data_IF_929460827527
#
_entry.id   IF_929460827527
#
_cell.length_a   1.000
_cell.length_b   1.000
_cell.length_c   1.000
_cell.angle_alpha   90.00
_cell.angle_beta   90.00
_cell.angle_gamma   90.00
#
_symmetry.space_group_name_H-M   'P 1'
#
loop_
_entity.id
_entity.type
_entity.pdbx_description
1 polymer ?
#
# COMPACT_ATOMS: atom_id res chain seq x y z
N UNK A 1 -6.43 25.16 -12.70
CA UNK A 1 -6.98 23.86 -11.77
C UNK A 1 -7.01 22.63 -12.60
N UNK A 2 -7.90 22.46 -13.44
CA UNK A 2 -7.64 21.18 -14.16
C UNK A 2 -6.03 20.07 -14.65
N UNK A 3 -5.09 21.79 -15.10
CA UNK A 3 -3.96 20.96 -15.18
C UNK A 3 -2.55 20.43 -14.16
N UNK A 4 -3.07 21.80 -13.27
CA UNK A 4 -2.41 21.02 -11.62
C UNK A 4 -2.77 20.12 -11.55
N UNK A 5 -4.23 19.31 -11.24
CA UNK A 5 -4.27 18.13 -10.82
C UNK A 5 -4.01 16.95 -11.80
N UNK A 6 -3.72 17.29 -12.99
CA UNK A 6 -3.38 16.38 -13.87
C UNK A 6 -1.74 16.05 -13.90
N UNK A 7 -1.23 17.32 -13.28
CA UNK A 7 -0.06 17.08 -13.32
C UNK A 7 0.73 16.43 -12.00
N UNK A 8 0.06 16.40 -10.90
CA UNK A 8 0.12 16.04 -9.65
C UNK A 8 -0.27 14.78 -9.85
N UNK A 9 -0.96 14.23 -10.64
CA UNK A 9 -1.48 12.68 -10.91
C UNK A 9 -0.30 11.90 -11.76
N UNK A 10 0.23 12.63 -12.91
CA UNK A 10 0.95 12.10 -13.43
C UNK A 10 2.58 12.07 -12.97
N UNK A 11 2.78 12.63 -12.26
CA UNK A 11 4.10 12.49 -11.18
C UNK A 11 3.94 11.35 -10.41
N UNK A 12 2.47 11.72 -9.77
CA UNK A 12 2.63 10.27 -8.40
C UNK A 12 2.95 9.13 -9.64
N UNK A 13 2.38 8.90 -10.43
CA UNK A 13 2.13 7.78 -11.56
C UNK A 13 3.83 7.35 -11.72
N UNK A 14 4.36 8.54 -12.36
CA UNK A 14 5.75 8.08 -12.68
C UNK A 14 6.86 7.80 -11.25
N UNK A 15 6.68 8.37 -9.88
CA UNK A 15 7.11 8.29 -8.68
C UNK A 15 6.89 6.56 -8.50
N UNK A 16 5.50 6.38 -8.84
CA UNK A 16 5.12 4.85 -8.28
C UNK A 16 5.66 4.06 -9.60
N UNK A 17 6.04 4.44 -10.66
CA UNK A 17 6.81 3.76 -11.19
C UNK A 17 8.31 3.32 -10.94
N UNK A 18 8.94 4.11 -10.85
CA UNK A 18 10.27 4.27 -10.72
C UNK A 18 10.32 3.93 -9.56
N UNK A 19 9.70 3.74 -8.30
CA UNK A 19 9.45 2.79 -7.32
C UNK A 19 9.42 0.97 -7.42
N UNK A 20 8.39 1.50 -8.41
CA UNK A 20 8.31 -0.37 -8.75
C UNK A 20 9.40 -1.08 -9.71
N UNK A 21 10.12 -0.09 -10.21
CA UNK A 21 11.13 -0.67 -10.99
C UNK A 21 12.36 -1.41 -10.55
N UNK A 22 12.17 -0.28 -9.08
CA UNK A 22 13.61 -0.21 -8.37
C UNK A 22 13.51 -1.15 -7.18
N UNK A 23 12.42 -1.51 -6.67
CA UNK A 23 11.98 -2.63 -6.07
C UNK A 23 11.79 -4.14 -6.00
N UNK A 24 11.16 -3.77 -7.27
CA UNK A 24 10.60 -5.08 -7.72
C UNK A 24 11.33 -6.01 -9.12
N UNK A 25 11.60 -4.86 -9.59
CA UNK A 25 12.86 -5.19 -11.27
C UNK A 25 11.40 -5.40 -12.45
N UNK A 26 10.25 -5.28 -12.02
CA UNK A 26 9.21 -4.92 -12.83
C UNK A 26 9.14 -4.13 -14.03
N UNK A 27 9.44 -4.50 -15.61
CA UNK A 27 9.38 -3.78 -16.59
C UNK A 27 8.14 -3.36 -16.94
N UNK A 28 8.21 -2.01 -16.09
CA UNK A 28 6.27 -1.45 -15.88
C UNK A 28 6.10 -1.24 -17.88
N UNK A 29 5.32 -1.32 -18.39
CA UNK A 29 4.79 -1.13 -19.97
C UNK A 29 4.13 0.78 -19.57
N UNK A 30 4.89 1.29 -20.22
CA UNK A 30 3.71 2.80 -19.73
C UNK A 30 3.08 2.79 -20.23
N UNK A 31 1.84 1.82 -21.23
CA UNK A 31 0.61 2.15 -20.70
C UNK A 31 0.00 1.53 -19.96
N UNK A 32 0.56 0.64 -19.15
CA UNK A 32 -0.36 0.20 -18.16
C UNK A 32 -0.89 1.27 -16.66
N UNK A 33 -2.24 1.09 -16.87
CA UNK A 33 -2.83 1.69 -15.84
C UNK A 33 -2.65 1.61 -14.40
N UNK A 34 -1.84 1.95 -13.67
CA UNK A 34 -1.17 1.68 -12.49
C UNK A 34 -2.21 2.16 -11.34
N UNK A 35 -3.25 2.60 -11.59
CA UNK A 35 -4.94 2.56 -10.96
C UNK A 35 -5.91 1.92 -11.29
N UNK A 36 -6.91 1.37 -10.47
CA UNK A 36 -7.69 0.94 -11.30
C UNK A 36 -8.67 1.85 -11.24
N UNK A 37 -10.37 1.23 -11.45
CA UNK A 37 -11.46 2.75 -12.02
C UNK A 37 -11.74 3.52 -10.92
N UNK A 38 -11.44 2.80 -9.69
CA UNK A 38 -11.45 3.61 -8.36
C UNK A 38 -10.48 4.71 -8.05
N UNK A 39 -9.49 4.80 -8.97
CA UNK A 39 -8.13 5.44 -8.34
C UNK A 39 -7.23 4.93 -7.44
N UNK A 40 -6.91 3.69 -7.05
CA UNK A 40 -6.28 3.10 -5.87
C UNK A 40 -5.17 2.40 -6.63
N UNK A 41 -4.57 1.84 -6.18
CA UNK A 41 -2.99 1.00 -6.55
C UNK A 41 -2.84 0.66 -5.39
N UNK A 42 -1.87 -0.55 -6.03
CA UNK A 42 -1.50 -1.27 -4.85
C UNK A 42 -0.08 -1.25 -4.66
N UNK A 43 0.56 -0.65 -3.80
CA UNK A 43 2.05 -0.49 -3.53
C UNK A 43 2.60 -1.38 -3.13
N UNK A 44 2.06 -2.25 -2.50
CA UNK A 44 2.84 -3.41 -1.81
C UNK A 44 2.20 -4.62 -1.36
N UNK A 45 3.17 -5.84 -1.08
CA UNK A 45 2.68 -6.78 -0.84
C UNK A 45 3.43 -8.08 0.02
N UNK A 46 3.10 -8.42 0.96
CA UNK A 46 4.15 -9.11 1.98
C UNK A 46 3.56 -10.17 2.78
N UNK A 47 4.39 -11.25 3.19
CA UNK A 47 3.98 -12.08 4.55
C UNK A 47 4.90 -11.72 5.77
N UNK A 48 4.24 -12.04 6.71
CA UNK A 48 4.76 -11.97 8.08
C UNK A 48 4.65 -13.17 8.85
N UNK A 49 5.59 -13.40 9.92
CA UNK A 49 5.52 -14.44 10.76
C UNK A 49 6.23 -15.40 10.28
N UNK A 50 7.03 -16.37 11.20
CA UNK A 50 7.46 -17.30 11.07
C UNK A 50 7.01 -18.25 10.31
N UNK A 51 5.68 -18.70 9.82
CA UNK A 51 5.11 -19.32 9.61
C UNK A 51 4.27 -18.81 7.88
N UNK A 52 4.92 -17.72 7.72
CA UNK A 52 4.26 -16.92 6.94
C UNK A 52 2.26 -16.90 7.15
N UNK A 53 2.14 -16.70 8.59
CA UNK A 53 1.15 -16.45 8.57
C UNK A 53 -0.04 -15.71 8.78
N UNK A 54 0.56 -14.37 8.60
CA UNK A 54 0.19 -12.91 8.31
C UNK A 54 0.30 -12.66 6.87
N UNK A 55 -0.75 -11.68 5.85
CA UNK A 55 -0.41 -10.84 4.73
C UNK A 55 -0.37 -9.28 5.17
N UNK A 56 0.20 -8.86 4.21
CA UNK A 56 -0.09 -7.06 3.99
C UNK A 56 -0.41 -6.90 3.40
N UNK A 57 -1.54 -6.16 2.81
CA UNK A 57 -1.12 -5.16 1.52
C UNK A 57 -1.39 -3.81 2.17
N UNK A 58 -0.84 -3.30 1.14
CA UNK A 58 -0.71 -1.52 0.89
C UNK A 58 -1.24 -0.89 -0.18
N UNK A 59 -1.79 -0.11 -0.16
CA UNK A 59 -2.68 0.83 -1.31
C UNK A 59 -2.68 1.51 -1.03
N UNK A 60 -2.66 2.84 -1.98
CA UNK A 60 -2.82 4.16 -2.24
C UNK A 60 -4.25 4.62 -2.84
N UNK A 61 -5.10 5.31 -1.95
CA UNK A 61 -6.29 6.10 -2.99
C UNK A 61 -6.53 7.38 -2.83
N UNK A 62 -6.41 7.39 -4.28
CA UNK A 62 -6.60 8.84 -4.33
C UNK A 62 -7.79 9.35 -4.42
N UNK A 63 -8.70 9.24 -4.65
CA UNK A 63 -10.31 9.22 -4.21
C UNK A 63 -10.66 9.85 -2.97
N UNK A 64 -9.86 9.08 -2.07
CA UNK A 64 -10.08 9.22 -0.33
C UNK A 64 -8.68 9.72 0.62
N UNK A 65 -7.93 9.87 -0.55
CA UNK A 65 -6.61 10.76 -0.17
C UNK A 65 -5.76 10.15 1.04
N UNK A 66 -5.78 8.24 0.95
CA UNK A 66 -4.92 7.49 1.88
C UNK A 66 -4.25 6.66 1.38
N UNK A 67 -3.37 6.41 2.13
CA UNK A 67 -2.72 5.26 2.06
C UNK A 67 -3.52 4.10 3.25
N UNK A 68 -3.26 2.82 2.99
CA UNK A 68 -4.23 2.08 3.43
C UNK A 68 -2.88 0.63 3.76
N UNK A 69 -3.26 0.01 4.78
CA UNK A 69 -2.09 -0.92 5.36
C UNK A 69 -3.32 -1.98 5.79
N UNK A 70 -3.41 -2.87 5.09
CA UNK A 70 -4.23 -3.94 5.87
C UNK A 70 -3.65 -5.35 6.15
N UNK A 71 -3.32 -5.87 7.39
CA UNK A 71 -2.80 -7.10 7.62
C UNK A 71 -3.65 -8.09 7.94
N UNK A 72 -3.92 -9.59 7.27
CA UNK A 72 -5.11 -10.23 7.90
C UNK A 72 -3.75 -11.47 7.86
N UNK A 73 -4.97 -12.68 8.44
CA UNK A 73 -4.19 -14.17 8.32
C UNK A 73 -4.16 -14.34 6.88
N UNK A 74 -3.33 -15.52 6.64
CA UNK A 74 -3.27 -15.82 5.24
C UNK A 74 -4.36 -17.32 5.36
N UNK A 75 -5.09 -17.66 5.91
CA UNK A 75 -5.93 -18.57 5.87
C UNK A 75 -7.39 -17.67 5.38
N UNK A 76 -7.80 -18.23 4.64
CA UNK A 76 -9.04 -17.34 3.59
C UNK A 76 -10.34 -17.71 4.79
N UNK A 77 -10.47 -18.62 5.77
CA UNK A 77 -11.96 -18.27 6.48
C UNK A 77 -11.25 -17.38 7.91
N UNK A 78 -10.50 -17.32 8.36
CA UNK A 78 -9.65 -16.64 9.17
C UNK A 78 -9.51 -14.86 8.38
N UNK A 79 -9.18 -14.67 7.42
CA UNK A 79 -8.71 -13.43 6.90
C UNK A 79 -10.41 -12.78 6.64
N UNK A 80 -11.54 -13.64 6.94
CA UNK A 80 -12.70 -13.13 6.80
C UNK A 80 -13.03 -12.41 7.93
N UNK A 81 -12.65 -12.85 9.20
CA UNK A 81 -12.90 -12.67 10.63
C UNK A 81 -11.60 -11.54 11.45
N UNK A 82 -10.80 -12.01 10.76
CA UNK A 82 -9.73 -10.90 11.24
C UNK A 82 -8.88 -10.26 10.36
N UNK A 83 -8.70 -9.17 10.88
CA UNK A 83 -7.89 -8.46 10.04
C UNK A 83 -7.62 -7.01 11.06
N UNK A 84 -6.36 -6.33 10.69
CA UNK A 84 -5.83 -5.02 11.50
C UNK A 84 -6.02 -3.82 10.07
N UNK A 85 -5.78 -2.89 10.24
CA UNK A 85 -5.84 -1.99 9.35
C UNK A 85 -5.66 -0.15 9.70
N UNK A 86 -4.48 0.08 9.32
CA UNK A 86 -3.91 1.50 9.66
C UNK A 86 -4.53 2.32 8.13
N UNK A 87 -4.55 3.87 8.60
CA UNK A 87 -5.23 4.66 7.44
C UNK A 87 -4.21 5.84 7.78
N UNK A 88 -3.22 6.35 7.02
CA UNK A 88 -2.59 7.47 7.00
C UNK A 88 -3.41 8.14 6.08
N UNK A 89 -4.15 9.70 6.25
CA UNK A 89 -4.87 10.32 5.66
C UNK A 89 -3.79 11.48 5.09
N UNK A 90 -3.72 11.42 3.87
CA UNK A 90 -3.17 13.00 3.14
C UNK A 90 -4.13 13.68 3.31
N UNK A 91 -3.60 15.64 3.62
CA UNK A 91 -4.27 16.75 3.34
C UNK A 91 -4.89 17.15 2.19
N UNK A 92 -4.06 16.89 0.82
CA UNK A 92 -4.59 16.93 -0.47
C UNK A 92 -3.14 16.32 -1.28
N UNK A 93 -3.62 16.39 -2.34
CA UNK A 93 -2.94 15.65 -3.84
C UNK A 93 -1.34 15.39 -3.32
N UNK A 94 -0.69 17.15 -2.98
CA UNK A 94 0.75 17.22 -3.45
C UNK A 94 1.19 16.77 -1.56
N UNK A 95 0.67 16.46 -1.02
CA UNK A 95 1.31 15.51 0.35
C UNK A 95 1.33 14.25 -0.33
N UNK A 96 0.44 13.92 -1.14
CA UNK A 96 0.98 12.20 -1.80
C UNK A 96 1.85 12.66 -3.10
N UNK A 97 2.16 13.85 -3.76
CA UNK A 97 3.16 13.47 -4.42
C UNK A 97 4.87 14.08 -3.64
N UNK A 98 5.02 14.06 -2.71
CA UNK A 98 5.59 14.13 -2.17
C UNK A 98 6.15 12.98 -1.15
N UNK A 99 5.10 12.36 -0.61
CA UNK A 99 5.10 10.92 -0.40
C UNK A 99 5.63 10.23 -1.09
N UNK A 100 4.84 9.86 -2.70
CA UNK A 100 5.15 9.30 -3.41
C UNK A 100 6.63 9.61 -3.78
N UNK A 101 7.49 10.39 -3.71
CA UNK A 101 8.59 10.54 -4.56
C UNK A 101 10.16 9.80 -3.76
N UNK A 102 9.44 9.57 -2.20
CA UNK A 102 10.64 8.79 -1.51
C UNK A 102 9.61 7.47 -0.73
N UNK A 103 8.92 6.80 -2.03
CA UNK A 103 8.92 5.52 -1.51
C UNK A 103 9.85 4.65 -1.72
N UNK A 104 9.85 4.11 -0.57
CA UNK A 104 10.66 2.49 -0.37
C UNK A 104 10.12 1.30 0.08
N UNK A 105 10.26 -0.17 0.07
CA UNK A 105 9.21 -1.01 0.31
C UNK A 105 9.30 -1.23 1.54
N UNK A 106 10.61 -1.01 2.54
CA UNK A 106 10.38 -1.39 4.12
C UNK A 106 9.66 -0.33 4.81
N UNK A 107 10.12 1.04 4.38
CA UNK A 107 8.93 2.01 4.46
C UNK A 107 7.35 1.68 4.89
N UNK A 108 6.98 1.05 3.77
CA UNK A 108 5.47 0.79 3.17
C UNK A 108 5.36 -0.47 4.06
N UNK A 109 5.98 -1.62 4.20
CA UNK A 109 5.48 -2.76 4.62
C UNK A 109 5.87 -2.86 6.55
N UNK A 110 6.02 -1.61 7.35
CA UNK A 110 6.33 -1.25 8.79
C UNK A 110 4.84 -0.71 9.11
N UNK A 111 4.73 -1.47 10.25
CA UNK A 111 2.95 -1.42 10.93
C UNK A 111 3.24 -0.68 12.23
N UNK A 112 2.36 0.15 12.76
CA UNK A 112 2.47 0.64 14.22
C UNK A 112 2.56 -0.57 15.05
N UNK A 113 1.32 -1.65 14.81
CA UNK A 113 1.28 -2.56 15.79
C UNK A 113 2.32 -3.71 15.22
N UNK A 114 3.02 -4.40 16.35
CA UNK A 114 3.59 -6.14 15.97
C UNK A 114 3.01 -7.02 15.64
N UNK A 115 3.54 -7.76 14.96
CA UNK A 115 3.03 -8.88 13.71
C UNK A 115 2.77 -10.15 15.05
N UNK A 116 3.62 -10.26 15.91
CA UNK A 116 3.45 -10.91 17.52
C UNK A 116 2.32 -10.78 18.22
N UNK A 117 1.80 -9.41 18.46
CA UNK A 117 0.52 -8.85 19.24
C UNK A 117 -0.34 -9.73 18.24
N UNK A 118 -1.19 -9.37 17.00
CA UNK A 118 -1.93 -9.86 16.22
C UNK A 118 -1.94 -11.16 16.08
N UNK A 119 -0.91 -12.14 15.90
CA UNK A 119 -0.93 -13.67 16.52
C UNK A 119 -1.54 -13.83 17.30
N UNK A 120 -1.01 -13.31 18.43
CA UNK A 120 -1.16 -13.67 19.59
C UNK A 120 -3.27 -13.44 20.14
N UNK A 121 -3.67 -12.18 19.84
CA UNK A 121 -5.01 -11.64 19.85
C UNK A 121 -6.03 -12.53 18.58
N UNK A 122 -5.29 -13.19 17.71
CA UNK A 122 -6.08 -13.70 16.62
C UNK A 122 -6.12 -15.41 16.61
N UNK A 123 -5.15 -15.89 17.29
CA UNK A 123 -4.89 -17.36 17.62
C UNK A 123 -4.97 -17.80 19.15
N UNK A 124 -4.95 -16.81 20.20
CA UNK A 124 -4.74 -17.46 21.44
C UNK A 124 -3.43 -18.15 21.82
N UNK A 125 -1.75 -18.12 20.85
CA UNK A 125 -1.18 -18.84 21.12
C UNK A 125 -0.29 -17.79 22.01
#
# INVERSE_FOLDING_TARGET
MREYIINNYLKICENIKEYKEREFEEEINPRTDLFNKNYVCDLAYTNYGDNEELELNVKLDLTSLKLIKEMKPTDNILSKQFKHVEINKFKNIKEIVDFTEFLDFNMLVVMDVESEELLEEWFNI
#
